data_IF_748819515109
#
_entry.id   IF_748819515109
#
_cell.length_a   1.000
_cell.length_b   1.000
_cell.length_c   1.000
_cell.angle_alpha   90.00
_cell.angle_beta   90.00
_cell.angle_gamma   90.00
#
_symmetry.space_group_name_H-M   'P 1'
#
loop_
_entity.id
_entity.type
_entity.pdbx_description
1 polymer ?
#
# COMPACT_ATOMS: atom_id res chain seq x y z
N UNK A 1 -13.44 10.15 -4.78
CA UNK A 1 -13.74 9.85 -3.64
C UNK A 1 -12.57 10.65 -2.47
N UNK A 2 -12.58 10.89 -1.18
CA UNK A 2 -11.45 10.90 -0.57
C UNK A 2 -10.19 10.18 -0.45
N UNK A 3 -8.94 10.88 -0.79
CA UNK A 3 -7.62 9.72 -0.51
C UNK A 3 -7.85 9.52 0.99
N UNK A 4 -7.44 8.21 0.87
CA UNK A 4 -6.96 7.53 2.39
C UNK A 4 -5.79 6.51 2.44
N UNK A 5 -5.31 6.09 3.60
CA UNK A 5 -4.42 5.35 3.90
C UNK A 5 -4.71 3.74 3.79
N UNK A 6 -3.44 3.23 2.98
CA UNK A 6 -4.48 1.87 2.98
C UNK A 6 -2.54 1.12 3.58
N UNK A 7 -2.74 0.21 3.97
CA UNK A 7 -1.12 -0.95 4.39
C UNK A 7 -1.69 -2.16 3.43
N UNK A 8 -0.54 -2.23 2.42
CA UNK A 8 -0.72 -3.23 1.40
C UNK A 8 0.56 -4.16 2.14
N UNK A 9 0.06 -5.47 2.14
CA UNK A 9 1.18 -6.45 2.19
C UNK A 9 1.13 -7.74 1.20
N UNK A 10 2.10 -8.12 0.89
CA UNK A 10 2.70 -9.38 0.23
C UNK A 10 2.85 -10.56 1.13
N UNK A 11 1.37 -11.55 0.93
CA UNK A 11 1.96 -12.83 1.37
C UNK A 11 2.58 -13.81 0.48
N UNK A 12 3.06 -13.50 -0.61
CA UNK A 12 3.56 -14.64 -1.41
C UNK A 12 4.05 -13.44 -2.76
N UNK A 13 5.33 -13.75 -3.35
CA UNK A 13 5.96 -13.31 -4.96
C UNK A 13 5.96 -11.40 -4.22
N UNK A 14 6.92 -10.88 -3.12
CA UNK A 14 6.87 -10.16 -2.77
C UNK A 14 7.02 -8.81 -3.50
N UNK A 15 8.54 -9.46 -4.90
CA UNK A 15 8.74 -8.49 -5.54
C UNK A 15 7.82 -8.27 -7.15
N UNK A 16 7.02 -9.25 -7.14
CA UNK A 16 6.01 -8.74 -8.42
C UNK A 16 4.93 -8.01 -7.29
N UNK A 17 4.75 -8.31 -6.31
CA UNK A 17 3.70 -7.21 -6.33
C UNK A 17 4.40 -6.00 -5.71
N UNK A 18 5.29 -5.96 -5.21
CA UNK A 18 6.21 -4.36 -5.35
C UNK A 18 6.07 -3.98 -6.64
N UNK A 19 6.54 -4.56 -7.77
CA UNK A 19 6.16 -3.95 -8.90
C UNK A 19 4.87 -3.35 -9.21
N UNK A 20 3.76 -4.24 -9.00
CA UNK A 20 2.70 -3.74 -9.67
C UNK A 20 1.98 -2.29 -8.37
N UNK A 21 2.74 -2.62 -7.07
CA UNK A 21 2.75 -0.98 -6.35
C UNK A 21 2.89 0.02 -6.94
N UNK A 22 4.25 -0.29 -7.48
CA UNK A 22 5.09 1.11 -8.16
C UNK A 22 4.84 1.49 -9.57
N UNK A 23 3.69 0.41 -10.23
CA UNK A 23 3.16 0.79 -11.39
C UNK A 23 1.97 1.74 -11.12
N UNK A 24 1.00 0.76 -10.46
CA UNK A 24 -0.23 1.59 -9.66
C UNK A 24 -0.20 2.95 -8.90
N UNK A 25 0.55 3.10 -7.90
CA UNK A 25 0.90 3.82 -7.39
C UNK A 25 1.96 5.11 -7.80
N UNK A 26 2.12 5.50 -8.97
CA UNK A 26 3.19 5.60 -9.73
C UNK A 26 3.72 6.91 -8.83
N UNK A 27 3.40 7.51 -8.10
CA UNK A 27 3.80 8.76 -7.49
C UNK A 27 4.46 8.51 -6.61
N UNK A 28 5.79 8.17 -6.12
CA UNK A 28 6.94 7.65 -5.39
C UNK A 28 6.19 8.69 -4.45
N UNK A 29 5.70 9.43 -3.60
CA UNK A 29 5.46 10.00 -2.97
C UNK A 29 4.43 9.78 -1.76
N UNK A 30 3.31 8.79 -2.46
CA UNK A 30 2.11 8.32 -2.53
C UNK A 30 2.45 6.49 -1.97
N UNK A 31 3.81 6.17 -1.77
CA UNK A 31 4.10 4.97 -1.23
C UNK A 31 5.09 5.19 -0.37
N UNK A 32 4.60 4.34 0.76
CA UNK A 32 6.26 3.81 1.44
C UNK A 32 6.36 2.79 1.95
N UNK A 33 7.27 2.31 1.49
CA UNK A 33 8.07 1.09 1.60
C UNK A 33 8.29 0.87 3.58
N UNK A 34 7.85 0.03 3.93
CA UNK A 34 8.16 -0.26 5.16
C UNK A 34 9.22 -1.58 5.55
N UNK A 35 9.02 -3.04 4.33
CA UNK A 35 9.63 -3.86 4.42
C UNK A 35 9.56 -4.59 3.16
N UNK A 36 10.54 -5.17 2.57
CA UNK A 36 10.24 -5.87 1.27
C UNK A 36 9.25 -6.43 0.58
N UNK A 37 7.84 -6.34 1.91
CA UNK A 37 6.28 -7.18 1.65
C UNK A 37 5.49 -6.19 2.10
N UNK A 38 6.04 -5.09 2.10
CA UNK A 38 4.89 -4.71 3.28
C UNK A 38 5.19 -2.69 2.48
N UNK A 39 3.65 -2.35 2.31
CA UNK A 39 3.96 -0.94 1.74
C UNK A 39 2.48 -0.25 2.63
N UNK A 40 2.65 1.29 2.60
CA UNK A 40 1.75 2.11 3.10
C UNK A 40 1.19 2.99 1.82
N UNK A 41 0.25 3.38 1.55
CA UNK A 41 -0.09 3.85 0.28
C UNK A 41 -1.18 4.98 0.26
N UNK A 42 -0.95 6.16 -0.13
CA UNK A 42 -1.92 7.27 -0.33
C UNK A 42 -2.73 7.14 -1.24
N UNK A 43 -4.04 6.91 -1.65
CA UNK A 43 -4.69 7.19 -2.66
C UNK A 43 -6.25 6.87 -2.27
N UNK A 44 -6.99 7.14 -3.89
CA UNK A 44 -8.49 7.32 -3.89
C UNK A 44 -8.87 5.44 -4.01
N UNK A 45 -10.13 5.44 -3.43
CA UNK A 45 -11.12 4.23 -3.94
C UNK A 45 -11.16 3.32 -3.46
N UNK A 46 -12.01 2.42 -2.85
CA UNK A 46 -11.79 1.31 -1.64
C UNK A 46 -10.80 0.20 -1.81
N UNK A 47 -10.66 -0.26 -0.90
CA UNK A 47 -9.27 -1.47 -0.70
C UNK A 47 -9.55 -2.31 -1.66
N UNK A 48 -10.60 -2.72 -1.87
CA UNK A 48 -11.22 -4.02 -3.08
C UNK A 48 -10.74 -3.42 -4.49
N UNK A 49 -10.75 -2.08 -4.66
CA UNK A 49 -10.25 -1.88 -6.04
C UNK A 49 -8.83 -1.70 -6.42
N UNK A 50 -8.20 -1.17 -5.32
CA UNK A 50 -6.69 -1.27 -5.38
C UNK A 50 -6.06 -2.25 -5.42
N UNK A 51 -6.70 -3.31 -4.10
CA UNK A 51 -6.36 -4.95 -4.41
C UNK A 51 -6.39 -5.32 -5.73
N UNK A 52 -7.69 -5.51 -6.56
CA UNK A 52 -8.03 -5.41 -8.20
C UNK A 52 -6.94 -5.19 -9.41
N UNK A 53 -6.68 -3.49 -9.01
CA UNK A 53 -5.49 -3.19 -9.52
C UNK A 53 -4.23 -3.28 -9.05
N UNK A 54 -4.09 -3.73 -8.49
CA UNK A 54 -2.59 -4.42 -7.57
C UNK A 54 -2.35 -6.05 -8.11
N UNK A 55 -3.56 -6.60 -8.95
CA UNK A 55 -2.94 -7.99 -9.01
C UNK A 55 -3.56 -9.14 -8.29
N UNK A 56 -3.00 -8.84 -7.16
CA UNK A 56 -2.92 -10.16 -5.71
C UNK A 56 -4.32 -10.34 -5.41
N UNK A 57 -5.57 -10.00 -6.27
CA UNK A 57 -7.44 -10.67 -6.14
C UNK A 57 -7.29 -11.43 -6.96
N UNK A 58 -6.41 -11.29 -8.49
CA UNK A 58 -7.15 -11.62 -9.35
C UNK A 58 -6.15 -12.51 -10.49
N UNK A 59 -4.85 -12.00 -10.54
CA UNK A 59 -3.60 -12.62 -11.51
C UNK A 59 -2.88 -13.32 -10.19
N UNK A 60 -3.06 -14.28 -10.87
CA UNK A 60 -2.40 -15.72 -10.41
C UNK A 60 -0.49 -15.72 -10.43
N UNK A 61 -0.14 -14.99 -10.85
CA UNK A 61 1.21 -14.36 -11.26
C UNK A 61 1.84 -13.70 -10.56
N UNK A 62 1.25 -12.80 -9.75
CA UNK A 62 1.42 -11.55 -9.17
C UNK A 62 2.16 -12.37 -7.82
N UNK A 63 1.14 -13.21 -7.39
CA UNK A 63 1.09 -13.21 -6.20
C UNK A 63 -0.26 -12.82 -5.28
N UNK A 64 -0.41 -13.58 -3.85
CA UNK A 64 -1.21 -13.19 -3.00
C UNK A 64 -0.94 -11.80 -1.99
N UNK A 65 -1.84 -11.39 -1.62
CA UNK A 65 -1.40 -9.99 -0.76
C UNK A 65 -3.18 -9.86 -0.36
N UNK A 66 -3.10 -8.73 0.87
CA UNK A 66 -4.09 -8.21 1.48
C UNK A 66 -3.48 -6.36 1.35
N UNK A 67 -4.76 -5.74 0.82
CA UNK A 67 -5.21 -4.32 1.24
C UNK A 67 -5.98 -4.14 2.54
N UNK A 68 -5.69 -2.78 3.13
CA UNK A 68 -6.77 -2.71 3.98
C UNK A 68 -6.57 -1.29 4.15
N UNK A 69 -7.99 -0.65 4.27
CA UNK A 69 -8.30 0.96 4.46
C UNK A 69 -7.62 0.58 6.09
N UNK A 70 -7.06 1.70 6.64
CA UNK A 70 -5.99 2.58 7.56
C UNK A 70 -7.16 3.79 8.44
N UNK A 71 -8.08 3.30 8.83
CA UNK A 71 -8.75 4.09 9.92
C UNK A 71 -8.32 5.17 10.96
N UNK A 72 -7.16 4.52 11.61
CA UNK A 72 -6.44 4.86 12.77
C UNK A 72 -5.18 3.82 12.91
N UNK A 73 -4.17 4.10 13.40
CA UNK A 73 -2.98 3.95 13.71
C UNK A 73 -2.53 3.59 14.72
N UNK A 74 -1.27 3.03 15.53
CA UNK A 74 -0.84 2.77 17.20
C UNK A 74 0.25 1.76 16.91
N UNK A 75 1.36 2.14 17.72
CA UNK A 75 2.60 0.98 17.89
C UNK A 75 3.33 1.93 17.75
N UNK A 76 4.55 1.46 17.72
CA UNK A 76 6.02 1.54 17.35
C UNK A 76 6.56 1.45 16.10
N UNK A 77 6.73 2.45 15.16
CA UNK A 77 7.60 2.16 13.96
C UNK A 77 8.92 3.45 13.46
N UNK A 78 9.71 3.25 12.91
CA UNK A 78 10.40 4.18 12.34
C UNK A 78 9.49 5.40 12.23
N UNK A 79 10.58 7.01 12.61
CA UNK A 79 9.83 7.90 13.19
C UNK A 79 9.39 8.46 11.69
N UNK A 80 10.42 8.43 10.41
CA UNK A 80 10.03 8.39 8.75
C UNK A 80 8.84 7.79 8.33
N UNK A 81 8.02 6.63 8.75
CA UNK A 81 6.76 6.84 8.40
C UNK A 81 6.19 7.91 9.30
N UNK A 82 6.09 7.94 10.41
CA UNK A 82 5.31 8.77 10.96
C UNK A 82 5.44 10.52 10.69
N UNK A 83 6.38 10.86 9.90
CA UNK A 83 6.78 12.15 9.27
C UNK A 83 5.71 12.00 7.87
N UNK A 84 5.61 11.04 7.09
CA UNK A 84 5.51 10.58 6.18
C UNK A 84 3.95 10.27 5.84
N UNK A 85 3.03 9.72 6.75
CA UNK A 85 1.91 10.18 7.46
C UNK A 85 1.17 11.16 7.26
N UNK A 86 2.27 12.17 8.26
CA UNK A 86 1.95 13.54 8.91
C UNK A 86 1.90 14.30 7.10
N UNK A 87 2.81 14.08 6.37
CA UNK A 87 2.89 14.69 5.40
C UNK A 87 1.76 14.33 4.25
N UNK A 88 1.13 13.26 3.99
CA UNK A 88 0.21 13.15 3.06
C UNK A 88 -1.61 13.35 3.90
N UNK A 89 -1.50 13.54 5.33
CA UNK A 89 -3.07 13.59 5.62
C UNK A 89 -3.04 15.16 5.99
N UNK A 90 -2.00 15.73 6.39
CA UNK A 90 -1.96 17.27 6.54
C UNK A 90 -2.23 18.51 5.60
#
# INVERSE_FOLDING_TARGET
MAKQLFFVTALTNAAAVKEKVETVVAEKERRYELAPDKWVVYTDGPAGELASKLGIRDDPHVGTGLVLTLGSYGGRAPSSLWEWIKAQTE
#
